data_IF_491625176023
#
_entry.id   IF_491625176023
#
_cell.length_a   1.000
_cell.length_b   1.000
_cell.length_c   1.000
_cell.angle_alpha   90.00
_cell.angle_beta   90.00
_cell.angle_gamma   90.00
#
_symmetry.space_group_name_H-M   'P 1'
#
loop_
_entity.id
_entity.type
_entity.pdbx_description
1 polymer ?
#
# COMPACT_ATOMS: atom_id res chain seq x y z
N UNK A 1 26.02 -20.90 -18.03
CA UNK A 1 27.45 -21.60 -17.91
C UNK A 1 27.56 -22.52 -19.95
N UNK A 2 26.98 -23.29 -19.96
CA UNK A 2 26.77 -23.95 -21.48
C UNK A 2 26.23 -23.38 -22.63
N UNK A 3 25.06 -22.75 -21.84
CA UNK A 3 23.99 -22.21 -22.65
C UNK A 3 24.81 -20.65 -23.38
N UNK A 4 25.37 -20.29 -22.57
CA UNK A 4 26.07 -18.71 -22.29
C UNK A 4 27.07 -19.28 -23.60
N UNK A 5 28.12 -19.95 -23.53
CA UNK A 5 29.08 -20.12 -24.38
C UNK A 5 28.37 -20.55 -25.68
N UNK A 6 27.57 -21.28 -25.77
CA UNK A 6 26.74 -21.17 -27.07
C UNK A 6 26.26 -20.27 -27.68
N UNK A 7 25.91 -19.33 -26.84
CA UNK A 7 25.06 -17.71 -27.63
C UNK A 7 26.44 -17.13 -27.55
N UNK A 8 27.11 -17.09 -27.04
CA UNK A 8 28.93 -16.09 -27.24
C UNK A 8 29.07 -17.06 -28.87
N UNK A 9 29.12 -18.10 -28.88
CA UNK A 9 29.88 -18.60 -30.11
C UNK A 9 29.10 -18.29 -31.29
N UNK A 10 27.23 -18.10 -31.24
CA UNK A 10 26.04 -17.87 -32.48
C UNK A 10 26.52 -16.72 -32.45
N UNK A 11 26.77 -15.87 -31.24
CA UNK A 11 27.16 -13.86 -31.93
C UNK A 11 28.35 -13.91 -32.78
N UNK A 12 29.32 -14.72 -31.94
CA UNK A 12 30.29 -14.40 -33.05
C UNK A 12 30.44 -15.12 -34.20
N UNK A 13 29.95 -16.27 -34.55
CA UNK A 13 29.60 -16.65 -35.99
C UNK A 13 28.57 -15.45 -36.73
N UNK A 14 27.40 -14.83 -36.22
CA UNK A 14 26.92 -13.94 -36.93
C UNK A 14 27.66 -12.53 -37.06
N UNK A 15 28.28 -12.05 -36.26
CA UNK A 15 29.26 -10.51 -36.42
C UNK A 15 30.46 -11.59 -37.92
N UNK A 16 30.32 -12.28 -37.55
CA UNK A 16 31.36 -12.62 -38.91
C UNK A 16 30.76 -12.95 -40.25
N UNK A 17 29.41 -13.55 -39.97
CA UNK A 17 28.62 -13.48 -41.34
C UNK A 17 27.88 -11.78 -41.79
N UNK A 18 28.20 -10.90 -40.92
CA UNK A 18 27.14 -9.47 -41.18
C UNK A 18 28.67 -9.10 -41.58
N UNK A 19 29.99 -9.34 -41.63
CA UNK A 19 31.68 -8.74 -42.17
C UNK A 19 30.97 -9.22 -43.79
N UNK A 20 31.22 -10.87 -44.08
CA UNK A 20 30.71 -11.41 -45.22
C UNK A 20 30.08 -10.97 -46.35
N UNK A 21 28.67 -10.62 -46.14
CA UNK A 21 27.28 -9.89 -45.95
C UNK A 21 28.54 -8.24 -46.42
N UNK A 22 28.86 -7.83 -45.95
CA UNK A 22 29.12 -6.61 -46.27
C UNK A 22 29.86 -6.61 -47.93
N UNK A 23 31.01 -7.24 -47.93
CA UNK A 23 31.66 -7.75 -48.68
C UNK A 23 30.78 -8.63 -50.08
N UNK A 24 29.52 -8.54 -49.25
CA UNK A 24 29.15 -9.55 -50.72
C UNK A 24 29.61 -11.58 -50.76
N UNK A 25 30.32 -11.28 -49.41
CA UNK A 25 30.98 -13.06 -49.68
C UNK A 25 30.05 -13.81 -49.20
N UNK A 26 29.00 -13.88 -48.98
CA UNK A 26 27.83 -14.52 -48.91
C UNK A 26 26.21 -14.18 -48.70
N UNK A 27 25.25 -15.08 -49.28
CA UNK A 27 24.26 -14.75 -49.57
C UNK A 27 23.27 -14.19 -48.28
N UNK A 28 22.04 -13.23 -48.49
CA UNK A 28 21.67 -12.45 -47.47
C UNK A 28 20.48 -13.62 -46.31
N UNK A 29 20.24 -14.89 -47.21
CA UNK A 29 20.03 -16.10 -45.94
C UNK A 29 20.73 -16.52 -45.62
N UNK A 30 21.99 -16.43 -45.04
CA UNK A 30 23.21 -17.05 -44.62
C UNK A 30 22.92 -16.30 -43.52
N UNK A 31 22.93 -15.33 -43.58
CA UNK A 31 22.99 -14.20 -42.57
C UNK A 31 22.16 -14.25 -41.69
N UNK A 32 20.87 -14.51 -42.82
CA UNK A 32 19.13 -13.74 -41.81
C UNK A 32 19.60 -15.53 -40.83
N UNK A 33 19.75 -16.72 -41.41
CA UNK A 33 19.98 -17.36 -40.74
C UNK A 33 20.98 -17.90 -39.33
N UNK A 34 21.91 -17.21 -39.67
CA UNK A 34 22.83 -16.76 -38.20
C UNK A 34 22.07 -15.66 -37.12
N UNK A 35 21.82 -15.19 -37.59
CA UNK A 35 21.51 -13.53 -36.40
C UNK A 35 20.00 -14.40 -36.01
N UNK A 36 19.11 -15.29 -36.92
CA UNK A 36 18.06 -15.75 -36.21
C UNK A 36 18.50 -17.12 -35.24
N UNK A 37 19.59 -17.80 -35.61
CA UNK A 37 20.10 -18.88 -34.84
C UNK A 37 20.86 -17.77 -33.24
N UNK A 38 21.39 -16.79 -33.47
CA UNK A 38 22.20 -16.05 -32.13
C UNK A 38 20.94 -15.62 -31.44
N UNK A 39 20.34 -15.17 -32.27
CA UNK A 39 18.93 -14.45 -31.32
C UNK A 39 18.20 -15.59 -30.36
N UNK A 40 18.19 -16.64 -31.10
CA UNK A 40 17.32 -17.86 -30.28
C UNK A 40 18.03 -18.53 -29.31
N UNK A 41 19.57 -18.75 -29.54
CA UNK A 41 20.34 -18.81 -28.38
C UNK A 41 20.10 -17.62 -27.31
N UNK A 42 20.32 -16.56 -27.59
CA UNK A 42 20.38 -15.18 -26.56
C UNK A 42 18.98 -15.49 -25.75
N UNK A 43 18.14 -15.59 -26.33
CA UNK A 43 16.58 -15.79 -25.45
C UNK A 43 16.84 -17.38 -24.89
N UNK A 44 17.34 -18.20 -25.16
CA UNK A 44 17.40 -19.38 -24.36
C UNK A 44 18.10 -19.00 -23.23
N UNK A 45 19.27 -18.21 -23.26
CA UNK A 45 20.43 -17.72 -21.69
C UNK A 45 19.41 -17.08 -20.88
N UNK A 46 18.64 -16.07 -21.52
CA UNK A 46 17.74 -15.47 -20.96
C UNK A 46 16.61 -15.91 -19.90
N UNK A 47 16.09 -17.49 -20.66
CA UNK A 47 15.22 -17.82 -20.16
C UNK A 47 15.64 -18.65 -18.91
N UNK A 48 17.06 -18.90 -19.00
CA UNK A 48 17.84 -19.88 -17.67
C UNK A 48 18.00 -18.90 -17.29
N UNK A 49 18.13 -17.32 -16.98
CA UNK A 49 18.50 -16.86 -16.22
C UNK A 49 17.26 -16.08 -15.49
N UNK A 50 16.40 -16.05 -15.85
CA UNK A 50 15.08 -15.79 -15.25
C UNK A 50 14.57 -16.95 -14.18
N UNK A 51 14.56 -18.16 -14.88
CA UNK A 51 14.19 -19.28 -13.88
C UNK A 51 15.36 -19.47 -12.90
N UNK A 52 16.65 -18.82 -12.91
CA UNK A 52 17.95 -18.77 -11.45
C UNK A 52 17.37 -17.92 -10.77
N UNK A 53 16.59 -16.61 -11.60
CA UNK A 53 16.17 -15.35 -11.08
C UNK A 53 15.03 -15.54 -9.74
N UNK A 54 14.56 -16.65 -10.27
CA UNK A 54 13.10 -17.13 -9.25
C UNK A 54 13.20 -17.95 -8.38
N UNK A 55 14.75 -18.38 -8.25
CA UNK A 55 14.97 -19.66 -6.78
C UNK A 55 15.54 -18.84 -5.89
N UNK A 56 16.02 -17.27 -6.34
CA UNK A 56 16.76 -16.43 -5.91
C UNK A 56 15.83 -15.43 -4.96
N UNK A 57 14.97 -15.72 -4.34
CA UNK A 57 13.97 -14.83 -3.37
C UNK A 57 14.29 -13.25 -2.80
N UNK A 58 13.91 -12.38 -3.41
CA UNK A 58 14.50 -11.02 -2.47
C UNK A 58 13.36 -9.78 -2.09
N UNK A 59 13.69 -9.23 -1.18
CA UNK A 59 12.47 -8.47 -0.44
C UNK A 59 11.97 -7.70 -1.05
N UNK A 60 10.58 -7.50 -2.12
CA UNK A 60 10.62 -6.30 -3.24
C UNK A 60 10.35 -4.78 -2.46
N UNK A 61 10.73 -4.84 -1.18
CA UNK A 61 10.89 -3.27 -0.59
C UNK A 61 11.15 -3.54 0.97
N UNK A 62 11.86 -2.21 1.53
CA UNK A 62 12.42 -2.18 2.74
C UNK A 62 11.17 -2.46 3.86
N UNK A 63 10.91 -3.31 4.96
CA UNK A 63 10.73 -3.55 5.59
C UNK A 63 10.43 -4.42 6.97
N UNK A 64 9.70 -4.60 8.21
CA UNK A 64 10.09 -5.57 8.99
C UNK A 64 9.89 -6.86 8.95
N UNK A 65 10.42 -7.94 8.66
CA UNK A 65 10.15 -9.18 8.86
C UNK A 65 9.56 -9.96 9.93
N UNK A 66 8.87 -10.58 9.82
CA UNK A 66 8.09 -11.34 11.06
C UNK A 66 8.48 -12.91 11.36
N UNK A 67 8.09 -13.46 11.70
CA UNK A 67 8.19 -14.58 11.95
C UNK A 67 8.67 -15.84 10.52
N UNK A 68 9.48 -16.52 10.61
CA UNK A 68 10.29 -17.57 9.56
C UNK A 68 9.14 -18.72 9.67
N UNK A 69 8.73 -19.11 8.90
CA UNK A 69 7.50 -20.13 9.08
C UNK A 69 8.66 -21.53 8.77
N UNK A 70 9.59 -21.18 8.01
CA UNK A 70 10.24 -22.34 7.20
C UNK A 70 11.56 -22.62 7.71
N UNK A 71 12.15 -23.93 7.46
CA UNK A 71 13.10 -24.64 8.37
C UNK A 71 14.64 -24.51 7.52
N UNK A 72 15.58 -24.64 6.96
CA UNK A 72 16.94 -24.83 5.82
C UNK A 72 16.89 -26.26 5.88
N UNK A 73 17.10 -26.56 4.38
CA UNK A 73 16.55 -27.45 3.66
C UNK A 73 15.08 -28.24 3.50
N UNK A 74 14.14 -27.60 3.97
CA UNK A 74 12.91 -27.41 3.91
C UNK A 74 12.50 -27.82 2.31
N UNK A 75 12.09 -28.90 1.61
CA UNK A 75 10.99 -29.00 0.31
C UNK A 75 9.54 -27.24 0.72
N UNK A 76 10.07 -26.25 -0.44
CA UNK A 76 8.62 -25.35 -0.29
C UNK A 76 7.99 -25.58 -1.84
N UNK A 77 6.97 -25.39 -1.87
CA UNK A 77 6.07 -24.96 -3.17
C UNK A 77 5.71 -24.12 -3.90
N UNK A 78 5.39 -23.55 -4.72
CA UNK A 78 5.01 -22.02 -5.40
C UNK A 78 3.99 -21.99 -4.77
N UNK A 79 3.72 -20.72 -3.97
CA UNK A 79 2.22 -20.64 -3.18
C UNK A 79 2.82 -20.78 -1.58
N UNK A 80 3.50 -21.70 -1.09
CA UNK A 80 3.77 -21.75 0.31
C UNK A 80 4.07 -20.38 0.63
N UNK A 81 4.06 -19.78 1.83
CA UNK A 81 3.90 -18.69 2.79
C UNK A 81 5.18 -19.03 3.85
N UNK A 82 6.06 -18.19 3.40
CA UNK A 82 7.50 -18.54 3.69
C UNK A 82 7.63 -17.84 5.02
N UNK A 83 7.53 -15.89 4.86
CA UNK A 83 7.64 -15.51 5.98
C UNK A 83 6.78 -14.03 5.35
N UNK A 84 5.94 -13.31 6.56
CA UNK A 84 5.60 -11.97 6.22
C UNK A 84 6.18 -10.57 6.20
N UNK A 85 6.59 -9.79 5.37
CA UNK A 85 7.40 -8.32 5.51
C UNK A 85 6.25 -7.25 5.43
N UNK A 86 6.71 -6.83 6.21
CA UNK A 86 5.39 -5.64 6.10
C UNK A 86 5.94 -3.99 6.81
N UNK A 87 5.46 -2.77 5.90
CA UNK A 87 6.18 -1.84 6.39
C UNK A 87 5.26 -1.21 7.38
N UNK A 88 5.92 -0.80 7.90
CA UNK A 88 5.24 0.06 9.74
C UNK A 88 5.07 1.46 9.72
N UNK A 89 6.21 1.98 8.68
CA UNK A 89 5.58 3.26 8.73
C UNK A 89 6.05 4.31 7.55
N UNK A 90 5.04 4.51 6.61
CA UNK A 90 3.79 4.98 7.32
C UNK A 90 2.80 3.89 7.41
N UNK A 91 1.94 3.93 8.50
CA UNK A 91 0.76 2.45 8.65
C UNK A 91 -0.44 3.12 7.84
N UNK A 92 -1.49 2.44 7.27
CA UNK A 92 -2.89 2.71 7.36
C UNK A 92 -3.64 2.28 7.97
N UNK A 93 -4.82 3.25 8.44
CA UNK A 93 -6.00 2.25 9.22
C UNK A 93 -6.88 2.62 8.52
N UNK A 94 -7.94 1.30 8.24
CA UNK A 94 -8.90 1.64 7.67
C UNK A 94 -10.30 1.13 8.61
N UNK A 95 -11.23 2.28 8.11
CA UNK A 95 -12.52 2.51 9.01
C UNK A 95 -13.71 2.51 8.23
N UNK A 96 -14.49 2.37 8.86
CA UNK A 96 -15.77 2.32 8.46
C UNK A 96 -16.78 3.73 8.45
N UNK A 97 -17.14 4.49 7.69
CA UNK A 97 -18.46 5.81 8.29
C UNK A 97 -19.47 5.25 7.19
N UNK A 98 -20.85 5.75 8.55
CA UNK A 98 -21.70 5.88 8.05
C UNK A 98 -22.29 6.75 6.42
N UNK A 99 -22.99 6.69 5.51
CA UNK A 99 -23.23 7.15 4.57
C UNK A 99 -23.71 8.74 4.43
N UNK A 100 -24.34 8.86 5.40
CA UNK A 100 -24.70 10.15 5.66
C UNK A 100 -23.74 11.52 6.09
N UNK A 101 -22.33 10.69 6.62
CA UNK A 101 -21.16 11.51 6.50
C UNK A 101 -20.27 11.93 5.25
N UNK A 102 -20.74 11.13 4.24
CA UNK A 102 -20.00 10.78 3.22
C UNK A 102 -19.27 12.02 2.49
N UNK A 103 -20.27 13.34 2.26
CA UNK A 103 -20.30 14.37 1.84
C UNK A 103 -19.09 15.53 2.92
N UNK A 104 -19.19 14.94 3.77
CA UNK A 104 -18.03 16.05 4.84
C UNK A 104 -17.16 15.75 5.00
N UNK A 105 -16.35 14.08 4.05
CA UNK A 105 -15.14 13.73 4.10
C UNK A 105 -14.63 14.10 3.06
N UNK A 106 -13.38 14.47 3.17
CA UNK A 106 -12.63 14.81 2.40
C UNK A 106 -11.06 14.15 2.30
N UNK A 107 -10.43 13.60 1.34
CA UNK A 107 -8.94 12.79 1.24
C UNK A 107 -8.33 14.67 1.40
N UNK A 108 -7.17 14.28 2.43
CA UNK A 108 -6.10 15.02 2.68
C UNK A 108 -6.70 15.81 4.32
N UNK A 109 -7.99 15.69 4.47
CA UNK A 109 -8.88 15.97 5.86
C UNK A 109 -8.03 15.04 7.24
N UNK A 110 -7.54 16.09 8.17
CA UNK A 110 -6.91 15.09 9.51
C UNK A 110 -7.56 14.20 10.19
N UNK A 111 -6.67 13.25 10.79
CA UNK A 111 -8.06 12.40 11.81
C UNK A 111 -6.83 11.85 12.65
N UNK A 112 -7.20 11.73 14.46
CA UNK A 112 -6.68 11.50 15.22
C UNK A 112 -6.87 10.61 15.45
N UNK A 113 -6.42 8.95 15.61
CA UNK A 113 -6.17 7.87 16.01
C UNK A 113 -5.91 7.56 17.16
N UNK A 114 -6.68 6.82 18.12
CA UNK A 114 -6.22 6.51 19.56
C UNK A 114 -6.44 4.74 19.39
N UNK A 115 -5.52 4.22 20.17
CA UNK A 115 -5.13 2.95 19.91
C UNK A 115 -5.58 2.02 21.74
N UNK A 116 -6.09 1.31 21.90
CA UNK A 116 -6.19 0.85 23.37
C UNK A 116 -5.18 -0.15 23.85
N UNK A 117 -3.87 -0.27 22.90
CA UNK A 117 -2.79 -0.87 23.52
C UNK A 117 -2.17 0.96 24.22
N UNK A 118 -2.32 1.92 23.69
CA UNK A 118 -1.33 3.08 24.24
C UNK A 118 -2.81 4.12 24.26
N UNK A 119 -3.15 4.16 25.30
CA UNK A 119 -4.52 4.90 25.66
C UNK A 119 -4.30 6.20 25.98
N UNK A 120 -2.74 6.73 26.52
CA UNK A 120 -2.78 7.69 26.58
C UNK A 120 -2.11 8.38 25.14
N UNK A 121 -1.56 7.81 24.24
CA UNK A 121 -0.83 8.49 23.06
C UNK A 121 -2.53 8.58 21.45
N UNK A 122 -2.24 9.80 21.16
CA UNK A 122 -2.59 10.00 19.80
C UNK A 122 -1.72 10.24 18.94
N UNK A 123 -2.20 9.25 17.61
CA UNK A 123 -1.38 9.43 16.64
C UNK A 123 -2.41 10.50 15.55
N UNK A 124 -1.13 11.14 15.28
CA UNK A 124 -2.35 12.05 13.81
C UNK A 124 -2.19 11.49 12.94
N UNK A 125 -2.80 11.25 11.48
CA UNK A 125 -3.13 11.08 9.99
C UNK A 125 -3.73 11.81 9.10
N UNK A 126 -3.50 11.22 7.77
CA UNK A 126 -4.45 12.23 6.88
C UNK A 126 -5.33 11.26 6.23
N UNK A 127 -6.67 11.34 5.53
CA UNK A 127 -7.19 10.01 4.84
C UNK A 127 -6.58 10.25 3.79
N UNK A 128 -5.98 9.48 3.15
CA UNK A 128 -5.51 8.66 1.53
C UNK A 128 -6.73 8.60 0.54
N UNK A 129 -7.76 7.88 0.87
CA UNK A 129 -8.88 7.62 0.07
C UNK A 129 -9.86 7.11 0.58
N UNK A 130 -11.27 7.63 -0.50
CA UNK A 130 -12.52 7.02 0.46
C UNK A 130 -13.23 6.36 -1.00
N UNK A 131 -13.91 5.49 -0.47
CA UNK A 131 -14.09 4.32 -1.93
C UNK A 131 -15.23 5.27 -2.18
N UNK A 132 -15.47 4.82 -3.40
CA UNK A 132 -16.38 5.33 -4.09
C UNK A 132 -17.50 4.39 -4.06
N UNK A 133 -17.89 3.33 -3.36
CA UNK A 133 -18.57 2.62 -3.26
C UNK A 133 -19.07 2.55 -1.81
N UNK A 134 -20.71 2.41 -2.18
CA UNK A 134 -20.96 2.04 -0.56
C UNK A 134 -21.35 0.96 -0.45
N UNK A 135 -21.05 0.10 0.61
CA UNK A 135 -21.28 -1.08 1.31
C UNK A 135 -23.00 -1.02 1.62
N UNK A 136 -23.96 -2.03 0.34
CA UNK A 136 -25.31 -2.26 0.86
C UNK A 136 -25.76 -3.09 1.63
N UNK A 137 -25.46 -3.41 2.83
CA UNK A 137 -25.49 -4.48 3.55
C UNK A 137 -25.29 -3.65 5.24
N UNK A 138 -24.50 -3.05 5.41
CA UNK A 138 -24.29 -1.84 6.15
C UNK A 138 -24.43 -0.42 5.84
N UNK A 139 -24.56 0.04 4.82
CA UNK A 139 -25.11 1.43 4.12
C UNK A 139 -23.47 2.39 5.08
N UNK A 140 -22.08 1.52 4.89
CA UNK A 140 -21.09 2.35 5.21
C UNK A 140 -20.40 2.37 3.77
N UNK A 141 -19.27 3.84 4.28
CA UNK A 141 -17.95 3.92 2.91
C UNK A 141 -17.24 3.11 3.82
N UNK A 142 -16.22 2.76 3.43
CA UNK A 142 -14.80 2.40 3.56
C UNK A 142 -14.26 3.48 2.95
N UNK A 143 -12.87 4.06 4.49
CA UNK A 143 -11.87 5.02 4.19
C UNK A 143 -10.49 4.59 4.79
N UNK A 144 -9.90 5.20 3.96
CA UNK A 144 -8.42 5.12 4.80
C UNK A 144 -7.55 6.36 4.93
N UNK A 145 -6.84 5.93 6.12
CA UNK A 145 -6.37 7.12 6.41
C UNK A 145 -4.31 6.71 6.29
N UNK A 146 -3.38 7.59 6.55
CA UNK A 146 -2.38 7.10 6.54
C UNK A 146 -1.98 7.92 7.80
N UNK A 147 -0.95 7.49 8.49
CA UNK A 147 -0.44 7.59 9.60
C UNK A 147 1.11 7.22 9.85
N UNK A 148 2.02 8.12 10.19
CA UNK A 148 2.94 8.71 10.67
C UNK A 148 3.32 7.31 11.82
N UNK A 149 4.16 6.52 12.07
CA UNK A 149 4.61 5.80 12.84
C UNK A 149 6.40 5.76 13.33
N UNK A 150 6.92 6.52 13.19
CA UNK A 150 8.41 6.55 12.94
C UNK A 150 8.94 5.63 14.08
N UNK A 151 8.11 5.56 15.87
CA UNK A 151 8.72 4.38 16.52
C UNK A 151 7.99 3.06 16.18
N UNK A 152 7.52 3.00 15.21
CA UNK A 152 6.90 1.19 14.87
C UNK A 152 5.98 0.93 16.12
N UNK A 153 5.52 1.62 17.18
CA UNK A 153 4.49 1.36 17.88
C UNK A 153 3.30 0.75 17.38
N UNK A 154 2.50 1.07 16.66
CA UNK A 154 1.65 0.71 15.90
C UNK A 154 1.75 -0.54 14.96
N UNK A 155 1.06 -1.61 15.35
CA UNK A 155 1.24 -2.69 14.49
C UNK A 155 0.01 -2.98 13.81
N UNK A 156 0.34 -3.53 12.32
CA UNK A 156 -1.02 -4.15 11.85
C UNK A 156 -1.72 -4.91 12.24
N UNK A 157 -2.94 -4.87 12.29
CA UNK A 157 -3.76 -5.76 13.19
C UNK A 157 -3.98 -5.24 14.54
N UNK A 158 -3.89 -4.24 15.17
CA UNK A 158 -4.34 -3.31 16.52
C UNK A 158 -6.01 -2.54 15.73
N UNK A 159 -6.88 -3.27 16.94
CA UNK A 159 -7.53 -2.26 16.81
C UNK A 159 -7.48 -0.58 17.82
N UNK A 160 -8.30 0.40 16.57
CA UNK A 160 -7.79 1.98 16.45
C UNK A 160 -9.55 2.41 16.64
N UNK A 161 -9.55 3.60 17.52
CA UNK A 161 -10.26 4.26 17.20
C UNK A 161 -9.93 5.68 16.66
N UNK A 162 -10.69 6.25 15.41
CA UNK A 162 -10.71 7.20 14.80
C UNK A 162 -11.58 8.21 15.02
N UNK A 163 -11.09 9.46 15.57
CA UNK A 163 -11.74 10.79 15.53
C UNK A 163 -11.24 11.87 14.30
N UNK A 164 -12.45 12.16 14.05
CA UNK A 164 -12.57 13.01 12.66
C UNK A 164 -13.11 14.04 13.50
N UNK A 165 -12.50 15.01 12.73
CA UNK A 165 -13.19 16.41 12.80
C UNK A 165 -14.40 17.18 11.39
N UNK A 166 -15.60 17.05 11.47
CA UNK A 166 -16.35 17.20 10.35
C UNK A 166 -17.40 18.36 10.70
N UNK A 167 -16.71 19.18 9.42
CA UNK A 167 -17.52 21.10 9.64
C UNK A 167 -17.15 21.37 10.58
N UNK A 168 -17.30 23.31 10.34
CA UNK A 168 -16.36 24.42 10.96
C UNK A 168 -17.19 24.44 12.85
N UNK A 169 -16.09 24.61 13.58
CA UNK A 169 -16.51 24.49 14.72
C UNK A 169 -17.49 25.52 15.09
N UNK A 170 -18.49 25.51 15.87
CA UNK A 170 -19.64 26.37 16.29
C UNK A 170 -19.68 26.32 17.75
N UNK A 171 -19.49 27.78 17.73
CA UNK A 171 -19.19 28.74 19.32
C UNK A 171 -20.50 28.09 20.16
N UNK A 172 -21.83 27.26 20.54
CA UNK A 172 -22.47 27.32 21.33
C UNK A 172 -22.25 28.14 22.56
N UNK A 173 -23.66 28.72 22.79
CA UNK A 173 -23.52 29.30 24.27
C UNK A 173 -24.09 28.13 25.08
N UNK A 174 -23.47 27.74 26.11
CA UNK A 174 -24.02 26.16 26.83
C UNK A 174 -24.55 27.19 28.44
N UNK A 175 -25.45 26.36 28.69
CA UNK A 175 -25.97 26.49 30.24
C UNK A 175 -25.84 25.60 30.89
N UNK A 176 -25.65 25.47 32.49
CA UNK A 176 -26.13 24.13 33.08
C UNK A 176 -27.54 23.89 33.23
N UNK A 177 -27.69 22.61 32.69
CA UNK A 177 -29.28 22.07 33.24
C UNK A 177 -30.00 22.84 33.83
N UNK A 178 -29.15 23.04 35.31
CA UNK A 178 -29.64 23.60 36.47
C UNK A 178 -30.13 25.02 36.38
N UNK A 179 -29.86 26.15 35.32
CA UNK A 179 -30.48 27.35 34.84
C UNK A 179 -31.45 27.44 34.01
N UNK A 180 -31.98 26.00 33.43
CA UNK A 180 -33.29 26.58 32.62
C UNK A 180 -34.52 26.08 33.72
N UNK A 181 -35.45 26.51 33.58
CA UNK A 181 -36.85 26.20 34.22
C UNK A 181 -37.33 25.73 33.00
N UNK A 182 -38.30 24.71 33.42
CA UNK A 182 -39.28 23.72 32.59
C UNK A 182 -40.66 24.01 33.42
N UNK A 183 -41.22 24.63 32.18
CA UNK A 183 -43.04 24.87 32.61
C UNK A 183 -43.88 24.18 31.51
N UNK A 184 -44.91 24.00 31.70
CA UNK A 184 -45.62 23.56 30.59
C UNK A 184 -46.09 24.45 29.48
N UNK A 185 -45.42 25.48 29.90
CA UNK A 185 -45.64 26.38 27.97
C UNK A 185 -43.98 26.52 27.60
N UNK A 186 -43.46 25.94 27.84
CA UNK A 186 -41.91 26.29 27.83
C UNK A 186 -40.57 25.85 28.64
N UNK A 187 -39.49 25.84 27.96
CA UNK A 187 -38.40 26.11 28.75
C UNK A 187 -37.84 27.58 28.86
N UNK A 188 -37.50 28.20 30.35
CA UNK A 188 -37.39 29.49 30.31
C UNK A 188 -35.91 29.75 31.54
N UNK A 189 -35.07 30.61 30.96
CA UNK A 189 -33.54 31.36 31.77
C UNK A 189 -34.21 32.63 32.27
N UNK A 190 -33.62 32.44 32.99
CA UNK A 190 -33.85 34.02 33.79
C UNK A 190 -32.02 34.84 33.77
N UNK A 191 -31.79 35.69 33.11
CA UNK A 191 -30.91 36.46 32.90
C UNK A 191 -30.72 37.72 33.97
N UNK A 192 -29.65 37.51 35.23
CA UNK A 192 -29.83 38.61 35.91
C UNK A 192 -29.24 40.21 35.22
N UNK A 193 -29.28 41.12 35.03
CA UNK A 193 -28.44 42.55 34.72
C UNK A 193 -28.08 43.07 36.20
N UNK A 194 -27.54 43.16 36.38
CA UNK A 194 -27.27 44.43 37.20
C UNK A 194 -27.04 45.71 36.75
N UNK A 195 -28.27 46.08 37.46
CA UNK A 195 -28.72 48.16 37.26
C UNK A 195 -27.48 48.54 37.94
N UNK A 196 -26.74 49.59 37.28
CA UNK A 196 -25.85 50.84 38.33
C UNK A 196 -26.71 51.39 38.67
#
# INVERSE_FOLDING_TARGET
TALKAMADLAKVINERDSQQLAIQAISKNVFDTSAADAKSKLAQVDSQIALVAKKNLKAPFSGRVGIVSINPGQYVNPGDKLLTLQTLDPIFVDFNLPQNNAEQIQVGQEVVVTTDAFKDASFTGKITAVSPKVDTNTRNIQVEAQIANPDKKILPGMFANVNIQVGEQVKLLTLPQTAVTYNPYGSTVFIAKKTE
#
